data_IF_626785552040
#
_entry.id   IF_626785552040
#
_cell.length_a   1.000
_cell.length_b   1.000
_cell.length_c   1.000
_cell.angle_alpha   90.00
_cell.angle_beta   90.00
_cell.angle_gamma   90.00
#
_symmetry.space_group_name_H-M   'P 1'
#
loop_
_entity.id
_entity.type
_entity.pdbx_description
1 polymer ?
#
# COMPACT_ATOMS: atom_id res chain seq x y z
N UNK A 1 2.66 1.85 -30.60
CA UNK A 1 2.73 3.34 -29.81
C UNK A 1 1.51 3.25 -29.12
N UNK A 2 1.58 3.63 -27.92
CA UNK A 2 0.08 3.67 -27.07
C UNK A 2 -0.42 5.47 -27.69
N UNK A 3 -1.81 5.20 -28.01
CA UNK A 3 -3.26 6.39 -28.31
C UNK A 3 -2.45 7.30 -27.29
N UNK A 4 -2.52 8.62 -27.96
CA UNK A 4 -2.39 10.00 -27.11
C UNK A 4 -3.32 9.95 -25.87
N UNK A 5 -4.76 9.08 -25.96
CA UNK A 5 -5.49 9.52 -25.13
C UNK A 5 -5.17 8.33 -24.16
N UNK A 6 -4.29 6.94 -24.42
CA UNK A 6 -4.14 5.98 -23.16
C UNK A 6 -2.94 6.87 -22.35
N UNK A 7 -1.63 7.55 -23.46
CA UNK A 7 -1.09 8.14 -22.25
C UNK A 7 -1.45 9.65 -21.42
N UNK A 8 -2.66 10.26 -22.13
CA UNK A 8 -3.11 11.40 -20.67
C UNK A 8 -3.95 11.06 -20.03
N UNK A 9 -4.34 9.82 -19.94
CA UNK A 9 -5.32 9.22 -19.11
C UNK A 9 -4.29 8.64 -17.96
N UNK A 10 -3.05 7.38 -18.28
CA UNK A 10 -2.06 7.36 -17.14
C UNK A 10 -1.61 8.24 -16.55
N UNK A 11 -1.35 9.36 -17.16
CA UNK A 11 -0.54 10.52 -16.42
C UNK A 11 -1.34 11.48 -15.30
N UNK A 12 -2.65 11.53 -15.76
CA UNK A 12 -4.25 12.24 -15.20
C UNK A 12 -4.03 10.66 -13.99
N UNK A 13 -4.08 9.47 -13.88
CA UNK A 13 -4.63 8.68 -13.14
C UNK A 13 -3.06 8.62 -11.94
N UNK A 14 -1.67 8.86 -12.46
CA UNK A 14 -0.70 8.98 -12.09
C UNK A 14 -0.66 9.68 -11.01
N UNK A 15 -0.97 10.82 -11.55
CA UNK A 15 -0.83 12.95 -10.62
C UNK A 15 -2.06 12.68 -9.64
N UNK A 16 -3.45 11.97 -9.66
CA UNK A 16 -4.34 11.74 -9.02
C UNK A 16 -3.53 10.42 -7.91
N UNK A 17 -3.01 9.30 -8.40
CA UNK A 17 -3.01 8.54 -7.05
C UNK A 17 -1.31 9.19 -7.00
N UNK A 18 -0.63 10.01 -6.86
CA UNK A 18 0.51 10.64 -6.69
C UNK A 18 0.12 11.66 -5.43
N UNK A 19 -0.78 12.53 -5.82
CA UNK A 19 -1.11 13.58 -4.63
C UNK A 19 -2.16 12.80 -3.51
N UNK A 20 -3.13 11.47 -3.92
CA UNK A 20 -4.15 10.65 -2.96
C UNK A 20 -3.01 9.87 -2.02
N UNK A 21 -1.97 9.30 -2.34
CA UNK A 21 -0.66 8.50 -1.86
C UNK A 21 0.09 9.69 -0.88
N UNK A 22 0.44 10.71 -1.27
CA UNK A 22 0.94 11.27 0.02
C UNK A 22 0.01 11.55 1.39
N UNK A 23 -0.90 11.14 1.00
CA UNK A 23 -2.01 10.67 2.64
C UNK A 23 -1.62 9.56 3.16
N UNK A 24 -1.10 8.65 2.49
CA UNK A 24 -0.68 7.35 3.55
C UNK A 24 -1.49 6.43 2.28
N UNK A 25 -0.56 5.68 1.53
CA UNK A 25 -1.26 4.07 1.36
C UNK A 25 -2.14 3.80 0.00
N UNK A 26 -2.65 4.28 0.07
CA UNK A 26 -3.68 4.14 -1.54
C UNK A 26 -3.08 4.38 -2.94
N UNK A 27 -1.89 4.78 -3.04
CA UNK A 27 -1.64 5.38 -4.27
C UNK A 27 -1.73 3.32 -4.93
N UNK A 28 -1.92 2.56 -4.59
CA UNK A 28 -1.81 1.04 -5.13
C UNK A 28 -3.23 0.66 -5.54
N UNK A 29 -4.44 1.12 -5.00
CA UNK A 29 -5.59 1.20 -5.23
C UNK A 29 -5.98 2.25 -6.64
N UNK A 30 -5.08 2.83 -6.68
CA UNK A 30 -5.76 3.90 -8.14
C UNK A 30 -5.02 3.50 -9.24
N UNK A 31 -3.76 3.32 -8.82
CA UNK A 31 -2.79 3.54 -9.98
C UNK A 31 -3.19 1.67 -10.76
N UNK A 32 -3.18 0.80 -10.25
CA UNK A 32 -3.29 -0.56 -10.58
C UNK A 32 -4.34 -0.57 -11.59
N UNK A 33 -5.94 -0.19 -10.95
CA UNK A 33 -6.96 -0.67 -12.02
C UNK A 33 -6.82 0.48 -13.07
N UNK A 34 -6.20 1.51 -12.58
CA UNK A 34 -5.81 1.83 -13.99
C UNK A 34 -4.77 1.51 -15.11
N UNK A 35 -4.09 1.06 -14.56
CA UNK A 35 -3.38 -0.02 -15.60
C UNK A 35 -3.73 -1.08 -16.55
N UNK A 36 -4.45 -1.59 -14.99
CA UNK A 36 -5.54 -2.75 -16.07
C UNK A 36 -6.51 -2.65 -17.03
N UNK A 37 -7.01 -1.29 -16.99
CA UNK A 37 -8.01 -0.43 -17.42
C UNK A 37 -7.59 -0.48 -19.14
N UNK A 38 -5.64 -0.11 -19.37
CA UNK A 38 -5.67 -0.06 -20.25
C UNK A 38 -4.81 -1.49 -21.10
N UNK A 39 -5.06 -2.47 -20.46
CA UNK A 39 -4.59 -3.84 -20.90
C UNK A 39 -3.22 -4.09 -20.46
N UNK A 40 -2.85 -3.88 -19.76
CA UNK A 40 -1.31 -4.14 -19.11
C UNK A 40 -1.96 -5.30 -18.43
N UNK A 41 -1.20 -6.19 -18.18
CA UNK A 41 -0.82 -7.40 -17.44
C UNK A 41 -1.03 -7.21 -16.07
N UNK A 42 -1.50 -8.12 -15.08
CA UNK A 42 -1.69 -7.56 -13.39
C UNK A 42 -0.16 -7.79 -13.10
N UNK A 43 0.22 -8.53 -13.31
CA UNK A 43 1.79 -8.76 -12.70
C UNK A 43 2.70 -7.62 -12.91
N UNK A 44 2.85 -7.11 -14.37
CA UNK A 44 3.66 -5.81 -14.90
C UNK A 44 2.79 -4.90 -14.52
N UNK A 45 1.40 -4.32 -14.41
CA UNK A 45 1.15 -3.36 -13.30
C UNK A 45 1.12 -3.43 -12.12
N UNK A 46 1.19 -4.49 -11.26
CA UNK A 46 2.02 -4.55 -10.22
C UNK A 46 3.15 -4.02 -9.69
N UNK A 47 4.20 -4.50 -11.19
CA UNK A 47 5.44 -4.07 -10.84
C UNK A 47 5.96 -3.00 -10.78
N UNK A 48 4.84 -1.86 -12.14
CA UNK A 48 5.08 -0.80 -12.13
C UNK A 48 4.54 0.21 -11.09
N UNK A 49 3.47 -0.21 -10.52
CA UNK A 49 2.67 0.34 -9.01
C UNK A 49 3.74 0.28 -8.08
N UNK A 50 4.34 -0.67 -7.47
CA UNK A 50 5.73 -0.80 -6.51
C UNK A 50 6.63 0.03 -7.30
N UNK A 51 6.95 0.52 -7.88
CA UNK A 51 8.49 1.55 -8.79
C UNK A 51 7.36 2.97 -8.17
N UNK A 52 6.63 2.94 -8.55
CA UNK A 52 5.45 4.02 -8.11
C UNK A 52 5.55 4.53 -6.83
N UNK A 53 5.52 3.79 -6.25
CA UNK A 53 5.48 3.74 -4.19
C UNK A 53 6.60 4.09 -4.09
N UNK A 54 8.19 3.82 -4.50
CA UNK A 54 9.03 4.67 -3.79
C UNK A 54 9.05 5.64 -4.30
N UNK A 55 8.61 6.47 -5.15
CA UNK A 55 9.14 7.93 -4.84
C UNK A 55 7.35 8.43 -4.12
N UNK A 56 6.22 7.63 -3.97
CA UNK A 56 5.03 8.56 -2.92
C UNK A 56 5.98 8.13 -1.79
N UNK A 57 6.39 6.99 -1.32
CA UNK A 57 7.25 6.28 -0.13
C UNK A 57 8.13 7.47 0.24
N UNK A 58 9.14 8.27 -0.38
CA UNK A 58 10.33 8.77 -0.18
C UNK A 58 9.41 9.96 0.49
N UNK A 59 9.14 10.74 -0.47
CA UNK A 59 7.60 12.16 -0.16
C UNK A 59 7.29 12.03 1.00
N UNK A 60 6.21 10.78 1.39
CA UNK A 60 5.78 10.78 2.72
C UNK A 60 6.49 10.42 4.09
N UNK A 61 7.77 9.38 3.56
CA UNK A 61 9.09 9.35 4.91
C UNK A 61 9.77 11.05 5.32
N UNK A 62 9.70 11.68 4.22
CA UNK A 62 10.19 13.08 4.46
C UNK A 62 9.39 14.01 5.05
N UNK A 63 7.74 13.99 4.96
CA UNK A 63 6.68 15.06 5.38
C UNK A 63 6.49 14.39 6.87
N UNK A 64 6.85 13.19 7.19
CA UNK A 64 6.39 12.51 8.55
C UNK A 64 7.85 12.82 9.58
N UNK A 65 8.71 13.83 9.00
CA UNK A 65 9.90 13.37 9.66
C UNK A 65 9.39 14.48 11.13
N UNK A 66 8.68 15.73 10.75
CA UNK A 66 8.55 16.75 11.97
C UNK A 66 7.48 16.38 13.02
N UNK A 67 6.53 14.79 12.63
CA UNK A 67 5.83 14.29 12.92
C UNK A 67 6.16 12.61 13.97
N UNK A 68 7.30 12.81 13.48
CA UNK A 68 8.00 11.68 14.59
C UNK A 68 9.26 11.86 15.37
N UNK A 69 9.50 13.11 15.64
CA UNK A 69 10.18 14.19 17.00
C UNK A 69 9.03 13.44 17.69
N UNK A 70 10.02 12.57 18.78
CA UNK A 70 9.80 12.01 20.60
C UNK A 70 9.56 10.59 20.16
N UNK A 71 9.20 10.13 19.05
CA UNK A 71 8.73 8.43 18.86
C UNK A 71 9.51 7.71 18.29
N UNK A 72 11.20 7.89 18.50
CA UNK A 72 12.12 7.34 18.04
C UNK A 72 12.29 5.86 18.36
N UNK A 73 11.74 5.79 19.97
CA UNK A 73 11.73 4.21 20.42
C UNK A 73 10.73 3.65 19.90
N UNK A 74 9.76 3.93 19.96
CA UNK A 74 8.60 3.22 18.74
C UNK A 74 9.11 2.76 17.44
N UNK A 75 9.46 4.02 16.70
CA UNK A 75 10.45 3.87 15.60
C UNK A 75 11.17 1.97 15.48
N UNK A 76 12.16 2.49 16.47
CA UNK A 76 12.83 1.37 16.85
C UNK A 76 12.51 0.13 16.79
N UNK A 77 11.43 0.25 17.80
CA UNK A 77 10.68 -1.54 17.89
C UNK A 77 9.96 -1.97 16.79
N UNK A 78 9.45 -0.93 15.98
CA UNK A 78 8.32 -1.51 14.92
C UNK A 78 8.90 -1.54 13.55
N UNK A 79 9.97 -1.01 12.94
CA UNK A 79 10.59 -0.18 12.05
C UNK A 79 11.14 -1.68 11.88
N UNK A 80 11.99 -2.42 12.26
CA UNK A 80 12.46 -3.83 12.00
C UNK A 80 11.75 -5.01 11.81
N UNK A 81 10.82 -4.84 12.30
CA UNK A 81 9.27 -5.80 12.08
C UNK A 81 8.56 -5.78 10.85
N UNK A 82 8.25 -4.25 10.50
CA UNK A 82 7.62 -4.08 9.35
C UNK A 82 8.68 -4.09 8.20
N UNK A 83 9.68 -3.95 8.33
CA UNK A 83 10.61 -4.40 7.36
C UNK A 83 10.98 -5.60 6.45
N UNK A 84 11.24 -6.47 7.83
CA UNK A 84 10.91 -8.01 7.76
C UNK A 84 9.26 -8.50 7.03
N UNK A 85 8.61 -8.17 7.57
CA UNK A 85 7.00 -8.58 7.03
C UNK A 85 6.69 -7.74 5.12
N UNK A 86 7.07 -7.01 5.29
CA UNK A 86 7.00 -6.57 4.17
C UNK A 86 7.99 -6.78 3.06
N UNK A 87 9.26 -7.11 3.65
CA UNK A 87 10.25 -8.33 2.65
C UNK A 87 9.33 -9.44 2.51
N UNK A 88 8.82 -10.02 3.34
CA UNK A 88 8.05 -11.31 3.46
C UNK A 88 7.20 -11.50 2.02
N UNK A 89 5.88 -10.00 2.11
CA UNK A 89 5.38 -9.82 1.28
C UNK A 89 5.88 -9.88 0.02
N UNK A 90 7.02 -9.15 -0.24
CA UNK A 90 7.65 -9.07 -1.50
C UNK A 90 8.12 -9.94 -2.11
N UNK A 91 8.93 -11.15 -1.43
CA UNK A 91 9.41 -12.08 -2.09
C UNK A 91 8.13 -13.22 -2.42
N UNK A 92 7.47 -12.98 -1.59
CA UNK A 92 5.72 -13.99 -1.96
C UNK A 92 5.40 -13.70 -3.28
N UNK A 93 5.01 -12.33 -3.30
CA UNK A 93 4.61 -11.79 -4.72
C UNK A 93 5.87 -12.11 -6.12
N UNK A 94 7.27 -12.16 -6.07
CA UNK A 94 8.23 -12.88 -6.85
C UNK A 94 8.30 -14.29 -6.87
N UNK A 95 7.70 -14.78 -5.80
CA UNK A 95 7.53 -16.80 -6.28
C UNK A 95 5.98 -16.60 -6.64
N UNK A 96 5.35 -15.80 -6.63
CA UNK A 96 3.61 -15.66 -7.17
C UNK A 96 3.42 -15.82 -9.05
N UNK A 97 3.13 -17.26 -9.23
CA UNK A 97 3.09 -17.70 -10.77
C UNK A 97 1.98 -16.20 -11.05
N UNK A 98 1.94 -16.03 -12.59
CA UNK A 98 1.28 -14.49 -12.98
C UNK A 98 -0.44 -15.13 -13.03
N UNK A 99 -0.22 -16.53 -13.37
CA UNK A 99 -1.70 -17.01 -13.73
C UNK A 99 -2.31 -17.14 -12.40
N UNK A 100 -1.66 -17.05 -11.30
CA UNK A 100 -2.08 -17.33 -9.61
C UNK A 100 -2.60 -15.78 -9.23
N UNK A 101 -1.45 -14.98 -9.55
CA UNK A 101 -1.63 -13.56 -9.06
C UNK A 101 -2.79 -12.49 -9.61
N UNK A 102 -3.23 -12.77 -11.28
CA UNK A 102 -4.62 -12.25 -11.83
C UNK A 102 -5.63 -13.11 -11.23
N UNK A 103 -5.93 -14.02 -10.28
CA UNK A 103 -7.17 -14.45 -9.52
C UNK A 103 -6.72 -14.00 -8.40
N UNK A 104 -5.88 -13.35 -7.84
CA UNK A 104 -6.00 -13.40 -6.15
C UNK A 104 -5.70 -11.36 -6.42
N UNK A 105 -5.16 -11.02 -7.48
CA UNK A 105 -5.31 -9.32 -7.38
C UNK A 105 -7.05 -8.97 -6.77
N UNK A 106 -8.06 -9.41 -7.77
CA UNK A 106 -9.40 -8.47 -7.43
C UNK A 106 -9.60 -8.67 -5.90
N UNK A 107 -9.34 -9.66 -5.37
CA UNK A 107 -9.59 -10.05 -3.76
C UNK A 107 -8.68 -9.32 -2.67
N UNK A 108 -7.02 -8.92 -3.30
CA UNK A 108 -5.96 -8.05 -2.83
C UNK A 108 -6.71 -6.53 -2.59
N UNK A 109 -7.37 -5.96 -4.03
CA UNK A 109 -8.03 -4.86 -4.29
C UNK A 109 -9.31 -4.61 -3.47
N UNK A 110 -10.34 -5.54 -3.50
CA UNK A 110 -11.19 -5.50 -2.66
C UNK A 110 -10.99 -5.15 -1.02
N UNK A 111 -9.94 -6.20 -0.48
CA UNK A 111 -9.37 -6.19 0.78
C UNK A 111 -9.05 -4.62 0.96
N UNK A 112 -8.37 -4.04 0.33
CA UNK A 112 -7.81 -2.81 0.35
C UNK A 112 -8.49 -1.65 0.49
N UNK A 113 -9.60 -1.79 -0.48
CA UNK A 113 -11.15 -0.98 -0.64
C UNK A 113 -11.56 -0.75 0.57
N UNK A 114 -12.00 -2.50 1.08
CA UNK A 114 -12.66 -2.52 2.46
C UNK A 114 -12.52 -1.74 3.68
N UNK A 115 -10.38 -2.09 4.01
CA UNK A 115 -10.20 -1.21 4.96
C UNK A 115 -9.75 0.06 4.77
N UNK A 116 -10.32 0.55 3.63
CA UNK A 116 -9.94 2.20 3.53
C UNK A 116 -11.47 2.41 3.63
N UNK A 117 -12.74 1.70 3.23
CA UNK A 117 -14.08 2.04 3.59
C UNK A 117 -14.25 1.96 5.23
N UNK A 118 -13.21 1.67 6.10
CA UNK A 118 -13.58 1.29 7.47
C UNK A 118 -13.11 1.98 8.07
N UNK A 119 -12.09 2.82 7.48
CA UNK A 119 -10.77 4.01 8.00
C UNK A 119 -11.82 4.47 9.02
N UNK A 120 -12.91 5.24 9.01
CA UNK A 120 -13.48 6.08 9.77
C UNK A 120 -14.26 5.63 11.43
N UNK A 121 -14.68 3.93 10.77
CA UNK A 121 -14.75 3.23 11.95
C UNK A 121 -13.65 2.75 13.03
N UNK A 122 -12.80 2.32 12.30
CA UNK A 122 -11.38 2.31 13.21
C UNK A 122 -11.05 3.23 13.81
N UNK A 123 -11.19 4.19 12.99
CA UNK A 123 -10.61 5.68 14.34
C UNK A 123 -11.89 6.05 14.86
N UNK A 124 -12.95 5.79 14.78
CA UNK A 124 -13.64 6.16 15.62
C UNK A 124 -14.01 5.34 17.13
N UNK A 125 -13.87 3.74 16.41
CA UNK A 125 -13.87 2.57 17.47
C UNK A 125 -12.20 2.76 18.48
N UNK A 126 -10.98 3.37 17.92
CA UNK A 126 -9.57 3.43 18.70
C UNK A 126 -10.10 4.89 19.30
N UNK A 127 -10.54 5.57 19.39
CA UNK A 127 -10.86 7.16 20.24
C UNK A 127 -12.16 6.70 21.31
N UNK A 128 -13.09 5.92 21.06
CA UNK A 128 -14.19 4.95 22.03
C UNK A 128 -13.13 4.30 22.98
N UNK A 129 -12.43 3.58 22.64
CA UNK A 129 -12.56 1.66 23.37
C UNK A 129 -10.66 2.70 23.91
N UNK A 130 -9.94 3.50 23.61
CA UNK A 130 -8.80 4.00 24.73
C UNK A 130 -8.09 3.05 24.98
N UNK A 131 -8.34 1.98 25.01
CA UNK A 131 -7.38 0.59 25.23
C UNK A 131 -6.54 0.72 23.82
N UNK A 132 -4.72 0.74 24.06
CA UNK A 132 -4.73 0.27 23.32
C UNK A 132 -4.30 -1.35 23.57
N UNK A 133 -4.46 -1.49 21.70
CA UNK A 133 -3.79 -3.32 21.34
C UNK A 133 -3.12 -3.58 22.23
N UNK A 134 -2.92 -4.80 23.03
CA UNK A 134 -1.91 -5.91 23.16
C UNK A 134 -0.89 -5.68 22.34
N UNK A 135 0.56 -5.73 23.33
CA UNK A 135 1.98 -5.42 21.69
C UNK A 135 1.63 -6.55 20.98
N UNK A 136 1.94 -7.88 21.43
CA UNK A 136 1.48 -9.14 20.51
C UNK A 136 0.28 -8.88 18.97
N UNK A 137 -0.74 -8.57 19.69
CA UNK A 137 -1.81 -8.32 18.78
C UNK A 137 -1.76 -7.28 17.59
N UNK A 138 -0.99 -5.86 18.01
CA UNK A 138 -0.51 -4.93 17.39
C UNK A 138 0.63 -5.47 16.47
N UNK A 139 1.15 -6.27 16.84
CA UNK A 139 2.45 -6.75 16.00
C UNK A 139 1.79 -8.02 14.87
N UNK A 140 1.16 -9.06 15.18
CA UNK A 140 0.23 -9.44 14.34
C UNK A 140 -0.43 -8.76 12.88
N UNK A 141 -1.48 -7.66 13.79
CA UNK A 141 -2.07 -6.90 12.93
C UNK A 141 -1.28 -6.06 11.99
N UNK A 142 -0.01 -5.34 12.55
CA UNK A 142 1.16 -4.50 12.17
C UNK A 142 1.81 -5.53 10.81
N UNK A 143 2.47 -6.74 10.97
CA UNK A 143 2.48 -7.77 9.99
C UNK A 143 1.58 -8.44 8.87
N UNK A 144 1.14 -8.14 9.28
CA UNK A 144 -0.06 -9.07 8.05
C UNK A 144 -0.63 -7.35 7.41
N UNK A 145 -0.42 -6.38 7.48
CA UNK A 145 -0.50 -5.21 6.90
C UNK A 145 0.68 -4.80 6.06
N UNK A 146 2.00 -4.83 7.15
CA UNK A 146 2.98 -4.68 5.86
C UNK A 146 3.36 -5.61 4.87
N UNK A 147 3.09 -7.28 5.42
CA UNK A 147 3.22 -8.36 4.23
C UNK A 147 2.07 -8.08 3.52
N UNK A 148 1.13 -7.67 3.38
CA UNK A 148 -0.11 -7.40 2.64
C UNK A 148 0.62 -6.34 1.38
N UNK A 149 1.46 -5.33 2.33
CA UNK A 149 1.66 -3.94 1.19
C UNK A 149 3.04 -4.28 0.66
N UNK A 150 3.73 -5.40 1.29
CA UNK A 150 5.36 -5.47 0.79
C UNK A 150 4.27 -6.24 -0.86
N UNK A 151 3.26 -7.25 -0.69
CA UNK A 151 3.02 -7.80 -1.70
C UNK A 151 2.35 -7.64 -2.89
N UNK A 152 1.10 -5.97 -2.78
CA UNK A 152 0.09 -5.71 -3.60
C UNK A 152 1.05 -4.41 -3.56
N UNK A 153 1.46 -3.62 -2.71
CA UNK A 153 2.41 -2.44 -2.78
C UNK A 153 1.75 -1.60 -2.37
#
# INVERSE_FOLDING_TARGET
MPDLLTASFLVVAGLVAGVIGTAGGITSLVAFPALLAVGIPPLAANVTNSVALLGSGLSSALRAGPDLRGHSATLRTWMPLSIVFSLVGAVLLVLTPGALFDRVVPFLVATGSLVLLAQPLIARAQRRFGRGMPRPAAAIAGGAVATYNGYFG
#
